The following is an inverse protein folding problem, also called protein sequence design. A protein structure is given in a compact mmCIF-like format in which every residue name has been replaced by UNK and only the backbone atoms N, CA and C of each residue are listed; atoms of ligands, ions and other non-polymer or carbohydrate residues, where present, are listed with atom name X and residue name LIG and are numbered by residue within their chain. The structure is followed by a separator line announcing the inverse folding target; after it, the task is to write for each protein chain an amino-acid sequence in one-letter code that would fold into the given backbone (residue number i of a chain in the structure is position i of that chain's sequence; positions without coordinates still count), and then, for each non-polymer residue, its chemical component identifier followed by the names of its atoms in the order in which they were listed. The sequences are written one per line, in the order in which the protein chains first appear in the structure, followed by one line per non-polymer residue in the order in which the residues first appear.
data_IF_756056449912
#
_entry.id   IF_756056449912
#
_cell.length_a   1.000
_cell.length_b   1.000
_cell.length_c   1.000
_cell.angle_alpha   90.00
_cell.angle_beta   90.00
_cell.angle_gamma   90.00
#
_symmetry.space_group_name_H-M   'P 1'
#
loop_
_entity.id
_entity.type
_entity.pdbx_description
1 polymer ?
#
# COMPACT_ATOMS: atom_id res chain seq x y z
N UNK A 1 -38.98 30.02 -27.72
CA UNK A 1 -37.66 30.29 -27.29
C UNK A 1 -37.71 29.37 -26.27
N UNK A 2 -36.78 28.67 -25.87
CA UNK A 2 -36.21 28.02 -24.87
C UNK A 2 -35.09 28.36 -24.84
N UNK A 3 -35.18 29.43 -23.16
CA UNK A 3 -33.53 29.72 -22.61
C UNK A 3 -32.84 28.53 -22.52
N UNK A 4 -31.74 28.24 -23.34
CA UNK A 4 -30.81 27.51 -22.89
C UNK A 4 -30.18 28.01 -21.64
N UNK A 5 -30.35 27.15 -20.34
CA UNK A 5 -30.01 27.52 -19.35
C UNK A 5 -28.48 26.94 -19.33
N UNK A 6 -27.36 27.99 -19.29
CA UNK A 6 -25.80 28.19 -19.36
C UNK A 6 -25.44 27.28 -18.14
N UNK A 7 -24.67 25.99 -18.27
CA UNK A 7 -24.54 25.22 -17.55
C UNK A 7 -23.06 25.93 -16.72
N UNK A 8 -23.18 26.00 -15.46
CA UNK A 8 -22.42 26.50 -14.94
C UNK A 8 -20.81 25.69 -14.60
N UNK A 9 -20.26 26.80 -15.45
CA UNK A 9 -18.60 26.06 -15.40
C UNK A 9 -18.05 25.72 -14.06
N UNK A 10 -17.92 24.66 -14.05
CA UNK A 10 -17.36 24.47 -12.85
C UNK A 10 -15.76 24.40 -12.76
N UNK A 11 -15.02 25.13 -12.21
CA UNK A 11 -13.48 25.29 -12.03
C UNK A 11 -12.81 24.58 -11.42
N UNK A 12 -11.90 24.20 -12.21
CA UNK A 12 -10.78 23.28 -12.24
C UNK A 12 -10.11 23.91 -10.93
N UNK A 13 -10.27 22.58 -9.80
CA UNK A 13 -9.82 22.69 -8.79
C UNK A 13 -9.18 21.36 -7.55
N UNK A 14 -7.71 21.43 -7.17
CA UNK A 14 -6.91 20.26 -6.85
C UNK A 14 -8.51 19.66 -5.57
N UNK A 15 -9.00 18.55 -6.14
CA UNK A 15 -10.03 18.01 -5.03
C UNK A 15 -9.33 16.81 -3.82
N UNK A 16 -9.81 16.77 -2.71
CA UNK A 16 -8.72 16.13 -1.69
C UNK A 16 -10.44 15.55 -1.16
N UNK A 17 -10.23 14.21 -1.00
CA UNK A 17 -11.31 13.08 -0.21
C UNK A 17 -12.29 13.97 0.73
N UNK A 18 -11.61 14.76 1.83
CA UNK A 18 -12.35 15.71 2.30
C UNK A 18 -12.65 17.19 2.21
N UNK A 19 -12.10 17.57 0.89
CA UNK A 19 -12.86 18.60 0.20
C UNK A 19 -14.02 18.98 0.32
N UNK A 20 -15.05 19.86 1.28
CA UNK A 20 -15.73 20.00 1.22
C UNK A 20 -16.88 21.03 -0.20
N UNK A 21 -17.57 20.03 -0.71
CA UNK A 21 -18.23 20.12 -2.17
C UNK A 21 -18.65 21.42 -2.23
N UNK A 22 -19.57 22.24 -1.13
CA UNK A 22 -20.12 23.65 -0.81
C UNK A 22 -18.97 24.59 -0.70
N UNK A 23 -17.30 24.11 -0.44
CA UNK A 23 -16.71 25.01 -1.04
C UNK A 23 -15.72 25.39 -2.51
N UNK A 24 -16.19 24.42 -3.36
CA UNK A 24 -16.26 24.24 -4.50
C UNK A 24 -16.88 24.18 -5.87
N UNK A 25 -18.05 24.10 -5.17
CA UNK A 25 -19.16 24.15 -6.12
C UNK A 25 -19.93 25.41 -6.15
N UNK A 26 -21.06 25.81 -7.09
CA UNK A 26 -21.67 26.93 -7.03
C UNK A 26 -22.89 26.35 -6.29
N UNK A 27 -23.74 27.12 -5.35
CA UNK A 27 -24.75 27.15 -4.38
C UNK A 27 -25.43 25.88 -5.32
N UNK A 28 -26.12 26.43 -6.08
CA UNK A 28 -27.39 25.80 -6.67
C UNK A 28 -26.64 24.22 -7.35
N UNK A 29 -25.74 23.73 -7.03
CA UNK A 29 -25.44 22.32 -7.32
C UNK A 29 -25.05 21.57 -5.76
N UNK A 30 -24.15 22.70 -4.87
CA UNK A 30 -23.78 22.09 -3.48
C UNK A 30 -25.23 21.79 -2.47
N UNK A 31 -25.75 22.61 -2.55
CA UNK A 31 -27.38 22.65 -2.06
C UNK A 31 -28.19 21.06 -1.83
N UNK A 32 -28.34 21.20 -3.24
CA UNK A 32 -29.06 19.47 -3.67
C UNK A 32 -27.86 18.39 -3.25
N UNK A 33 -27.13 18.52 -3.20
CA UNK A 33 -26.08 17.60 -2.88
C UNK A 33 -25.86 16.66 -1.30
N UNK A 34 -25.37 18.51 -0.94
CA UNK A 34 -26.06 18.27 0.71
C UNK A 34 -27.25 17.78 1.57
N UNK A 35 -28.25 18.67 0.98
CA UNK A 35 -29.70 17.89 1.53
C UNK A 35 -29.41 16.68 1.12
N UNK A 36 -28.92 15.95 0.32
CA UNK A 36 -28.98 14.34 0.17
C UNK A 36 -27.74 13.47 1.04
N UNK A 37 -27.15 14.05 1.77
CA UNK A 37 -25.99 13.80 2.53
C UNK A 37 -24.45 13.73 1.75
N UNK A 38 -24.15 14.23 0.61
CA UNK A 38 -23.24 14.45 0.30
C UNK A 38 -22.34 15.72 0.11
N UNK A 39 -21.66 15.37 1.20
CA UNK A 39 -21.26 17.11 1.56
C UNK A 39 -19.75 16.86 0.90
N UNK A 40 -18.66 16.08 1.00
CA UNK A 40 -17.39 15.86 0.77
C UNK A 40 -17.06 15.11 -0.71
N UNK A 41 -15.88 15.58 -0.95
CA UNK A 41 -15.61 14.90 -2.23
C UNK A 41 -15.56 13.49 -2.55
N UNK A 42 -15.37 12.75 -1.34
CA UNK A 42 -15.21 11.55 -0.88
C UNK A 42 -17.11 10.77 -1.07
N UNK A 43 -18.06 11.34 -0.18
CA UNK A 43 -19.40 11.20 -0.53
C UNK A 43 -19.68 11.28 -1.68
N UNK A 44 -19.66 12.03 -3.08
CA UNK A 44 -20.06 12.42 -4.02
C UNK A 44 -19.23 10.62 -4.69
N UNK A 45 -17.68 10.22 -4.84
CA UNK A 45 -17.38 9.54 -4.94
C UNK A 45 -17.74 7.92 -4.51
N UNK A 46 -18.32 7.87 -3.21
CA UNK A 46 -18.56 6.81 -2.75
C UNK A 46 -20.10 6.50 -3.16
N UNK A 47 -20.62 7.88 -3.30
CA UNK A 47 -22.63 7.53 -3.89
C UNK A 47 -22.11 6.73 -5.11
N UNK A 48 -21.67 7.53 -6.19
CA UNK A 48 -21.48 6.95 -7.41
C UNK A 48 -20.69 6.00 -7.38
N UNK A 49 -20.10 5.48 -6.57
CA UNK A 49 -19.07 4.15 -6.92
C UNK A 49 -20.04 2.93 -6.06
N UNK A 50 -21.19 3.47 -5.18
CA UNK A 50 -21.95 2.08 -5.04
C UNK A 50 -23.35 2.07 -6.03
N UNK A 51 -23.70 3.30 -6.94
CA UNK A 51 -24.96 3.35 -7.41
C UNK A 51 -24.62 3.48 -9.08
N UNK A 52 -23.29 3.41 -9.34
CA UNK A 52 -23.33 3.60 -11.03
C UNK A 52 -23.52 4.88 -11.48
N UNK A 53 -23.91 4.81 -12.69
CA UNK A 53 -24.52 5.83 -13.64
C UNK A 53 -25.87 6.46 -12.73
N UNK A 54 -26.13 6.11 -12.32
CA UNK A 54 -27.89 6.04 -11.44
C UNK A 54 -27.91 6.95 -10.47
N UNK A 55 -26.81 7.41 -10.01
CA UNK A 55 -26.28 7.59 -8.72
C UNK A 55 -26.89 8.71 -8.71
N UNK A 56 -27.37 10.02 -9.34
CA UNK A 56 -27.98 11.25 -8.99
C UNK A 56 -29.28 10.99 -9.22
N UNK A 57 -30.01 10.46 -9.73
CA UNK A 57 -31.39 9.58 -9.08
C UNK A 57 -32.57 10.23 -8.12
N UNK A 58 -31.81 10.26 -6.90
CA UNK A 58 -32.48 10.54 -5.96
C UNK A 58 -31.99 11.37 -5.55
N UNK A 59 -31.44 12.17 -5.99
CA UNK A 59 -30.93 13.69 -5.75
C UNK A 59 -31.50 14.56 -6.31
N UNK A 60 -32.84 14.68 -5.36
CA UNK A 60 -33.73 15.98 -6.16
C UNK A 60 -32.78 17.33 -6.34
N UNK A 61 -33.35 18.05 -7.52
CA UNK A 61 -32.56 19.47 -8.22
C UNK A 61 -31.26 18.30 -9.12
N UNK A 62 -30.62 17.80 -8.97
CA UNK A 62 -29.19 16.91 -10.06
C UNK A 62 -30.53 16.03 -11.18
N UNK A 63 -29.97 16.56 -12.52
CA UNK A 63 -30.53 15.93 -13.67
C UNK A 63 -29.36 15.13 -14.11
N UNK A 64 -29.49 14.37 -15.26
CA UNK A 64 -28.44 13.55 -15.56
C UNK A 64 -27.41 14.48 -16.14
N UNK A 65 -27.74 15.59 -16.96
CA UNK A 65 -26.68 16.41 -17.82
C UNK A 65 -25.86 17.10 -16.59
N UNK A 66 -26.18 17.28 -15.59
CA UNK A 66 -25.25 17.75 -14.04
C UNK A 66 -24.85 16.54 -13.49
N UNK A 67 -25.26 15.63 -13.72
CA UNK A 67 -24.85 14.41 -13.13
C UNK A 67 -23.34 13.80 -14.10
N UNK A 68 -23.63 13.67 -15.44
CA UNK A 68 -22.40 14.23 -16.22
C UNK A 68 -21.18 14.90 -16.00
N UNK A 69 -21.68 16.24 -16.03
CA UNK A 69 -20.76 16.86 -15.76
C UNK A 69 -19.72 17.17 -14.20
N UNK A 70 -20.54 17.00 -13.15
CA UNK A 70 -19.66 16.46 -12.08
C UNK A 70 -18.67 15.29 -12.15
N UNK A 71 -19.65 14.18 -12.69
CA UNK A 71 -18.29 13.05 -12.62
C UNK A 71 -17.61 13.34 -13.48
N UNK A 72 -17.61 14.12 -14.83
CA UNK A 72 -16.41 14.52 -15.27
C UNK A 72 -16.03 15.48 -14.65
N UNK A 73 -16.17 16.70 -13.65
CA UNK A 73 -15.04 17.34 -12.94
C UNK A 73 -14.72 16.31 -12.18
N UNK A 74 -15.20 15.74 -11.28
CA UNK A 74 -14.74 14.54 -10.21
C UNK A 74 -13.45 13.50 -10.96
N UNK A 75 -14.12 13.50 -12.14
CA UNK A 75 -12.83 12.48 -13.14
C UNK A 75 -11.31 13.55 -13.04
N UNK A 76 -12.07 14.88 -13.50
CA UNK A 76 -10.73 15.31 -13.41
C UNK A 76 -9.68 16.01 -12.76
N UNK A 77 -10.67 16.03 -11.66
CA UNK A 77 -9.93 17.11 -10.55
C UNK A 77 -9.62 16.06 -8.72
N UNK A 78 -10.61 15.11 -9.08
CA UNK A 78 -10.82 13.90 -8.14
C UNK A 78 -9.77 13.29 -7.83
N UNK A 79 -8.74 13.48 -8.15
CA UNK A 79 -7.54 11.82 -8.32
C UNK A 79 -7.27 11.20 -7.25
N UNK A 80 -7.21 12.27 -6.21
CA UNK A 80 -6.92 12.08 -5.10
C UNK A 80 -8.47 11.20 -3.87
N UNK A 81 -9.07 11.77 -4.22
CA UNK A 81 -10.62 10.88 -4.07
C UNK A 81 -11.10 9.58 -4.59
N UNK A 82 -11.05 9.04 -5.88
CA UNK A 82 -10.54 8.07 -5.86
C UNK A 82 -11.00 8.22 -7.81
N UNK A 83 -11.12 6.54 -8.51
CA UNK A 83 -11.02 6.30 -9.99
C UNK A 83 -12.46 6.58 -10.35
N UNK A 84 -12.55 7.51 -10.74
CA UNK A 84 -13.92 7.29 -11.81
C UNK A 84 -13.53 6.67 -13.02
N UNK A 85 -14.27 5.61 -12.97
CA UNK A 85 -14.30 5.01 -13.96
C UNK A 85 -15.76 4.54 -14.64
N UNK A 86 -15.83 4.06 -16.01
CA UNK A 86 -17.12 4.42 -17.02
C UNK A 86 -18.49 4.11 -16.46
N UNK A 87 -18.33 3.29 -15.65
CA UNK A 87 -19.91 3.12 -14.76
C UNK A 87 -20.43 4.08 -14.47
N UNK A 88 -19.47 4.57 -13.91
CA UNK A 88 -20.20 6.46 -13.09
C UNK A 88 -20.60 7.11 -14.43
N UNK A 89 -20.87 6.72 -15.80
CA UNK A 89 -21.25 7.50 -16.46
C UNK A 89 -22.63 6.60 -16.75
N UNK A 90 -23.56 7.92 -17.55
CA UNK A 90 -24.44 7.17 -18.30
C UNK A 90 -24.18 6.49 -19.78
N UNK A 91 -24.48 5.87 -20.22
CA UNK A 91 -24.23 4.68 -21.74
C UNK A 91 -23.86 6.27 -22.87
N UNK A 92 -22.20 6.50 -23.28
CA UNK A 92 -22.09 7.21 -24.43
C UNK A 92 -21.45 8.44 -23.83
N UNK A 93 -21.94 8.88 -22.60
CA UNK A 93 -21.40 10.21 -21.59
C UNK A 93 -19.81 10.05 -20.51
N UNK A 94 -19.39 9.36 -20.52
CA UNK A 94 -17.94 8.86 -20.25
C UNK A 94 -16.71 10.10 -21.28
N UNK A 95 -16.29 10.60 -20.79
CA UNK A 95 -15.00 11.00 -21.43
C UNK A 95 -14.22 10.14 -22.20
N UNK A 96 -13.56 10.74 -23.59
CA UNK A 96 -12.98 10.00 -24.31
C UNK A 96 -11.80 9.73 -23.33
N UNK A 97 -10.51 8.78 -23.73
CA UNK A 97 -9.52 8.35 -23.31
C UNK A 97 -8.04 9.23 -23.49
N UNK A 98 -8.68 10.10 -24.30
CA UNK A 98 -7.48 11.31 -24.81
C UNK A 98 -7.96 12.50 -23.76
N UNK A 99 -8.85 12.98 -23.09
CA UNK A 99 -9.21 14.22 -22.24
C UNK A 99 -8.32 13.54 -20.56
N UNK A 100 -8.40 12.10 -20.68
CA UNK A 100 -7.40 11.87 -19.83
C UNK A 100 -5.89 12.21 -19.44
N UNK A 101 -5.37 12.58 -21.02
CA UNK A 101 -4.21 12.89 -21.23
C UNK A 101 -3.66 14.33 -21.39
N UNK A 102 -4.37 15.40 -21.02
CA UNK A 102 -4.47 16.83 -20.68
C UNK A 102 -3.71 17.16 -19.17
N UNK A 103 -4.35 16.43 -18.30
CA UNK A 103 -4.17 16.61 -17.02
C UNK A 103 -3.04 16.00 -16.09
N UNK A 104 -2.49 15.36 -17.07
CA UNK A 104 -1.44 14.34 -16.70
C UNK A 104 0.13 15.25 -16.73
N UNK A 105 0.12 16.75 -17.43
CA UNK A 105 0.76 17.74 -17.10
C UNK A 105 1.39 18.06 -15.49
N UNK A 106 0.34 18.05 -14.67
CA UNK A 106 -0.12 17.96 -13.55
C UNK A 106 1.21 18.19 -12.99
N UNK A 107 2.51 19.00 -12.65
CA UNK A 107 3.37 18.59 -11.63
C UNK A 107 4.52 17.09 -12.06
N UNK A 108 5.47 17.64 -12.39
CA UNK A 108 6.68 16.75 -12.28
C UNK A 108 7.58 16.19 -10.75
N UNK A 109 6.63 16.52 -10.02
CA UNK A 109 7.26 15.75 -8.24
C UNK A 109 6.05 15.41 -7.97
N UNK A 110 4.73 14.77 -8.17
CA UNK A 110 4.07 14.11 -7.77
C UNK A 110 4.29 12.62 -7.69
N UNK A 111 5.07 12.29 -6.28
CA UNK A 111 5.26 10.91 -5.50
C UNK A 111 3.69 10.06 -5.07
N UNK A 112 3.03 8.84 -6.35
CA UNK A 112 1.89 8.77 -6.03
C UNK A 112 2.14 6.86 -5.89
N UNK A 113 1.26 6.22 -5.90
CA UNK A 113 1.24 4.81 -5.96
C UNK A 113 1.62 4.26 -7.04
N UNK A 114 2.36 3.15 -7.17
CA UNK A 114 2.89 3.00 -8.73
C UNK A 114 1.92 3.03 -9.61
N UNK A 115 0.18 1.57 -8.53
CA UNK A 115 -0.61 1.87 -9.55
C UNK A 115 -1.08 3.55 -10.63
N UNK A 116 -1.03 4.52 -9.75
CA UNK A 116 -1.08 5.82 -10.07
C UNK A 116 0.07 6.06 -10.98
N UNK A 117 1.08 5.59 -10.64
CA UNK A 117 2.47 6.42 -11.79
C UNK A 117 2.09 6.15 -13.09
N UNK A 118 2.60 7.30 -13.76
CA UNK A 118 2.50 7.91 -15.21
C UNK A 118 3.95 8.46 -15.37
N UNK A 119 4.62 7.06 -15.60
CA UNK A 119 6.49 7.64 -15.98
C UNK A 119 6.77 8.50 -17.39
N UNK A 120 7.24 9.57 -17.03
CA UNK A 120 7.49 10.07 -18.56
C UNK A 120 8.37 9.33 -19.75
N UNK A 121 7.71 9.68 -20.92
CA UNK A 121 8.48 9.20 -21.71
C UNK A 121 10.13 8.96 -21.83
N UNK A 122 10.78 9.69 -21.30
CA UNK A 122 12.00 9.72 -21.48
C UNK A 122 12.61 8.81 -20.46
N UNK A 123 11.87 8.77 -19.64
CA UNK A 123 12.16 7.94 -18.47
C UNK A 123 11.44 6.67 -18.07
N UNK A 124 10.94 6.23 -19.02
CA UNK A 124 9.83 4.70 -19.07
C UNK A 124 11.27 3.85 -18.97
N UNK A 125 12.40 4.01 -19.70
CA UNK A 125 13.22 2.55 -19.91
C UNK A 125 12.74 1.57 -20.92
N UNK A 126 12.19 2.37 -22.06
CA UNK A 126 11.76 0.95 -23.24
C UNK A 126 13.38 1.18 -23.87
N UNK A 127 14.51 2.63 -24.04
CA UNK A 127 15.74 2.67 -24.20
C UNK A 127 16.86 3.15 -23.62
N UNK A 128 16.67 2.22 -22.03
CA UNK A 128 17.33 2.12 -20.81
C UNK A 128 18.96 2.00 -21.58
N UNK A 129 20.03 2.45 -20.79
CA UNK A 129 21.20 1.97 -21.13
C UNK A 129 21.87 1.17 -20.76
N UNK A 130 21.48 0.26 -20.15
CA UNK A 130 21.72 -1.39 -19.57
C UNK A 130 20.57 -2.38 -20.09
N UNK A 131 19.28 -1.69 -21.02
CA UNK A 131 18.53 -2.65 -21.59
C UNK A 131 19.41 -3.31 -22.37
N UNK A 132 19.13 -5.26 -22.22
CA UNK A 132 19.43 -5.73 -23.21
C UNK A 132 18.67 -5.90 -24.42
N UNK A 133 18.96 -6.32 -26.16
CA UNK A 133 18.50 -6.19 -26.83
C UNK A 133 17.07 -7.58 -26.87
N UNK A 134 16.58 -6.76 -27.51
CA UNK A 134 14.76 -7.52 -27.61
C UNK A 134 15.19 -9.24 -27.62
N UNK A 135 15.48 -9.34 -28.48
CA UNK A 135 15.78 -11.11 -28.77
C UNK A 135 16.91 -11.74 -27.88
N UNK A 136 16.99 -11.24 -26.86
CA UNK A 136 17.53 -11.56 -25.37
C UNK A 136 16.61 -11.65 -24.41
N UNK A 137 15.40 -11.49 -24.89
CA UNK A 137 14.99 -10.81 -23.42
C UNK A 137 13.38 -11.52 -23.21
N UNK A 138 13.12 -12.46 -22.46
CA UNK A 138 12.28 -13.52 -22.37
C UNK A 138 11.16 -13.54 -21.06
N UNK A 139 11.28 -11.56 -20.90
CA UNK A 139 10.39 -11.08 -20.40
C UNK A 139 9.27 -10.02 -21.69
N UNK A 140 7.80 -10.42 -21.50
CA UNK A 140 7.00 -9.68 -22.00
C UNK A 140 6.31 -8.38 -21.47
N UNK A 141 7.57 -7.62 -21.38
CA UNK A 141 7.20 -6.22 -20.67
C UNK A 141 7.91 -4.80 -21.72
N UNK A 142 7.37 -4.29 -21.85
CA UNK A 142 7.75 -2.63 -22.85
C UNK A 142 8.79 -1.97 -22.40
N UNK A 143 8.32 -1.64 -21.15
CA UNK A 143 9.50 -0.66 -19.93
C UNK A 143 9.60 -1.21 -18.56
N UNK A 144 10.06 -0.56 -17.96
CA UNK A 144 10.43 -0.30 -16.44
C UNK A 144 9.14 -0.67 -15.40
N UNK A 145 8.27 -0.09 -15.59
CA UNK A 145 7.36 -0.50 -14.92
C UNK A 145 6.23 -1.76 -15.22
N UNK A 146 6.59 -2.22 -16.53
CA UNK A 146 6.06 -3.07 -17.02
C UNK A 146 6.45 -4.32 -16.53
N UNK A 147 7.94 -4.21 -16.65
CA UNK A 147 8.81 -5.34 -15.87
C UNK A 147 8.48 -5.78 -15.02
N UNK A 148 8.84 -4.57 -14.26
CA UNK A 148 8.42 -4.57 -12.47
C UNK A 148 7.16 -5.31 -12.06
N UNK A 149 6.39 -5.18 -12.55
CA UNK A 149 4.68 -5.62 -12.52
C UNK A 149 4.46 -7.24 -13.16
N UNK A 150 5.26 -7.42 -14.19
CA UNK A 150 5.87 -9.15 -14.56
C UNK A 150 6.19 -9.52 -13.22
N UNK A 151 7.57 -9.72 -12.62
CA UNK A 151 8.66 -9.59 -11.51
C UNK A 151 7.43 -9.92 -9.70
N UNK A 152 6.66 -8.40 -9.80
CA UNK A 152 5.49 -8.88 -8.83
C UNK A 152 4.50 -10.05 -8.64
N UNK A 153 3.99 -10.19 -10.35
CA UNK A 153 3.25 -11.60 -10.72
C UNK A 153 4.24 -12.75 -10.61
N UNK A 154 5.47 -12.77 -10.91
CA UNK A 154 6.48 -14.18 -10.48
C UNK A 154 6.39 -14.46 -8.71
N UNK A 155 6.31 -13.74 -8.25
CA UNK A 155 6.57 -13.34 -6.64
C UNK A 155 5.00 -13.74 -5.99
N UNK A 156 4.27 -13.89 -6.59
CA UNK A 156 2.44 -14.38 -6.04
C UNK A 156 2.24 -14.72 -5.13
N UNK A 157 3.10 -15.88 -4.95
CA UNK A 157 2.87 -16.76 -3.84
C UNK A 157 2.20 -16.87 -2.40
N UNK A 158 2.56 -15.36 -2.12
CA UNK A 158 2.20 -15.38 -0.84
C UNK A 158 1.94 -13.47 -0.73
N UNK A 159 0.54 -13.12 -0.50
CA UNK A 159 0.57 -11.63 -0.62
C UNK A 159 1.21 -11.08 0.00
N UNK A 160 1.64 -11.19 1.34
CA UNK A 160 2.40 -10.21 2.69
C UNK A 160 3.77 -10.07 1.72
N UNK A 161 4.79 -11.35 0.68
CA UNK A 161 5.82 -11.37 0.58
C UNK A 161 5.76 -10.43 -1.04
N UNK A 162 4.31 -10.45 -1.38
CA UNK A 162 4.16 -9.70 -2.58
C UNK A 162 3.99 -7.99 -2.33
N UNK A 163 3.25 -7.73 -1.14
CA UNK A 163 3.01 -6.30 -0.57
C UNK A 163 4.73 -5.37 -0.31
N UNK A 164 5.33 -6.63 0.33
CA UNK A 164 6.83 -5.92 0.71
C UNK A 164 7.84 -5.80 -0.40
N UNK A 165 7.72 -6.57 -1.31
CA UNK A 165 8.15 -6.69 -2.70
C UNK A 165 8.07 -5.33 -3.04
N UNK A 166 6.18 -5.55 -3.63
CA UNK A 166 5.87 -4.68 -4.13
C UNK A 166 6.29 -2.75 -3.41
N UNK A 167 6.23 -2.76 -2.03
CA UNK A 167 6.61 -1.54 -1.60
C UNK A 167 8.02 -1.09 -2.08
N UNK A 168 8.78 -1.94 -1.62
CA UNK A 168 10.20 -1.67 -2.01
C UNK A 168 10.53 -1.70 -3.02
N UNK A 169 10.03 -2.23 -4.23
CA UNK A 169 10.31 -1.99 -5.86
C UNK A 169 9.61 -0.44 -6.21
N UNK A 170 8.45 -0.29 -5.55
CA UNK A 170 7.74 1.00 -5.86
C UNK A 170 9.52 2.20 -5.17
N UNK A 171 9.10 1.94 -4.02
CA UNK A 171 10.37 3.22 -3.22
C UNK A 171 11.42 3.58 -4.41
N UNK A 172 11.91 2.30 -4.57
CA UNK A 172 13.55 2.82 -5.55
C UNK A 172 12.48 3.37 -7.20
N UNK A 173 12.05 2.49 -8.15
CA UNK A 173 11.28 3.21 -9.28
C UNK A 173 10.86 4.77 -8.36
N UNK A 174 10.26 4.89 -7.85
CA UNK A 174 10.33 6.38 -7.30
C UNK A 174 11.51 7.39 -6.81
N UNK A 175 12.28 6.98 -6.43
CA UNK A 175 13.99 7.34 -6.30
C UNK A 175 14.42 7.47 -7.36
N UNK A 176 13.99 6.48 -8.36
CA UNK A 176 14.64 6.10 -9.78
C UNK A 176 14.72 7.56 -10.42
N UNK A 177 13.13 7.77 -10.71
CA UNK A 177 12.68 8.75 -11.05
C UNK A 177 12.27 10.10 -10.71
N UNK A 178 12.27 10.09 -9.82
CA UNK A 178 12.16 11.65 -9.22
C UNK A 178 13.41 12.43 -8.33
N UNK A 179 14.37 11.56 -7.84
CA UNK A 179 15.44 12.31 -7.09
C UNK A 179 16.57 11.76 -8.30
N UNK A 180 16.87 10.94 -9.04
CA UNK A 180 17.78 11.10 -10.41
C UNK A 180 17.55 11.25 -11.66
N UNK A 181 16.14 11.41 -11.80
CA UNK A 181 15.69 11.73 -13.26
C UNK A 181 16.27 10.71 -14.20
N UNK A 182 16.33 9.76 -13.76
CA UNK A 182 17.10 8.08 -14.81
C UNK A 182 15.75 7.11 -14.89
N UNK A 183 16.07 6.54 -16.24
CA UNK A 183 14.83 5.08 -16.10
C UNK A 183 15.86 4.07 -14.80
N UNK A 184 15.04 3.23 -14.43
CA UNK A 184 15.51 1.83 -13.99
C UNK A 184 16.53 1.18 -14.36
N UNK A 185 16.00 0.85 -16.03
CA UNK A 185 17.33 0.43 -16.93
C UNK A 185 18.61 1.04 -17.30
N UNK A 186 18.55 2.61 -17.18
CA UNK A 186 19.72 3.21 -17.47
C UNK A 186 20.92 3.21 -15.56
N UNK A 187 20.12 2.95 -14.61
CA UNK A 187 20.87 3.08 -13.36
C UNK A 187 22.38 2.38 -13.49
N UNK A 188 23.37 2.74 -12.84
CA UNK A 188 24.94 2.47 -13.10
C UNK A 188 25.20 2.42 -11.42
N UNK A 189 26.12 1.35 -11.55
CA UNK A 189 26.53 0.85 -9.91
C UNK A 189 26.76 2.01 -8.93
N UNK A 190 27.71 3.88 -9.67
CA UNK A 190 27.15 4.76 -8.78
C UNK A 190 26.30 4.91 -8.16
N UNK A 191 24.73 4.55 -8.47
CA UNK A 191 23.27 5.44 -8.27
C UNK A 191 23.13 4.49 -7.43
N UNK A 192 23.63 2.60 -7.60
CA UNK A 192 23.04 2.07 -6.38
C UNK A 192 23.60 2.45 -4.83
N UNK A 193 24.61 2.83 -4.88
CA UNK A 193 25.22 3.01 -3.99
C UNK A 193 24.97 4.60 -3.54
N UNK A 194 24.49 5.77 -4.24
CA UNK A 194 23.73 7.28 -3.84
C UNK A 194 22.47 6.52 -3.39
N UNK A 195 21.82 5.56 -4.28
CA UNK A 195 20.24 4.78 -3.33
C UNK A 195 20.29 4.58 -1.64
N UNK A 196 21.68 3.90 -1.39
CA UNK A 196 21.70 3.22 -0.13
C UNK A 196 22.09 4.53 0.69
N UNK A 197 22.69 5.34 0.16
CA UNK A 197 23.36 6.58 0.62
C UNK A 197 22.25 7.71 1.38
N UNK A 198 21.32 7.74 0.62
CA UNK A 198 19.72 8.47 0.43
C UNK A 198 19.25 7.34 1.56
N UNK A 199 18.81 6.43 1.17
CA UNK A 199 17.76 5.45 1.88
C UNK A 199 18.40 5.80 3.75
N UNK A 200 20.21 5.65 4.24
CA UNK A 200 20.43 6.38 5.09
C UNK A 200 20.36 7.28 5.66
N UNK A 201 20.32 8.47 4.86
CA UNK A 201 19.55 10.38 5.42
C UNK A 201 18.59 10.13 5.69
N UNK A 202 17.65 9.84 4.78
CA UNK A 202 16.22 10.51 5.21
C UNK A 202 15.49 10.26 6.38
N UNK A 203 14.92 11.40 6.88
CA UNK A 203 14.51 11.77 8.04
C UNK A 203 15.38 11.47 9.04
N UNK A 204 16.88 11.68 8.83
CA UNK A 204 18.07 11.80 9.66
C UNK A 204 18.17 12.44 9.07
N UNK A 205 19.08 13.18 8.71
CA UNK A 205 19.65 14.49 7.86
C UNK A 205 19.03 15.85 8.20
N UNK A 206 19.30 16.94 8.93
CA UNK A 206 18.58 17.90 8.83
C UNK A 206 18.11 18.77 6.96
N UNK A 207 17.14 19.35 6.74
CA UNK A 207 16.67 19.91 6.03
C UNK A 207 17.58 20.78 4.92
N UNK A 208 18.50 21.35 5.43
CA UNK A 208 19.08 22.05 5.02
C UNK A 208 20.36 21.09 4.44
N UNK A 209 21.19 20.60 4.97
CA UNK A 209 22.09 19.64 4.94
C UNK A 209 21.40 18.40 3.84
N UNK A 210 19.87 18.08 3.95
CA UNK A 210 19.35 17.31 3.01
C UNK A 210 19.67 18.12 1.32
N UNK A 211 19.01 19.23 1.38
CA UNK A 211 18.67 20.04 0.02
C UNK A 211 19.89 20.36 -0.35
N UNK A 212 21.41 20.22 0.24
CA UNK A 212 22.22 20.23 -0.35
C UNK A 212 22.96 18.92 -1.21
N UNK A 213 22.17 17.83 -0.69
CA UNK A 213 22.79 16.40 -1.32
C UNK A 213 21.47 15.88 -2.41
N UNK A 214 20.38 16.12 -1.99
CA UNK A 214 18.76 15.58 -2.76
C UNK A 214 18.12 16.72 -3.22
N UNK A 215 17.71 16.31 -4.15
CA UNK A 215 16.63 17.52 -5.04
C UNK A 215 15.60 17.41 -4.34
N UNK A 216 14.44 16.28 -3.49
CA UNK A 216 13.00 16.21 -2.99
C UNK A 216 13.40 16.43 -1.67
N UNK A 217 12.50 17.06 -1.21
CA UNK A 217 12.72 17.61 0.18
C UNK A 217 12.15 15.93 1.21
N UNK A 218 12.30 16.06 2.27
CA UNK A 218 12.32 14.90 2.54
C UNK A 218 11.19 14.69 3.08
N UNK A 219 9.91 16.20 3.20
CA UNK A 219 8.86 15.94 3.84
C UNK A 219 7.43 15.30 2.61
N UNK A 220 7.95 15.42 1.55
CA UNK A 220 8.10 14.79 0.46
C UNK A 220 7.72 12.90 0.08
N UNK A 221 8.86 12.66 0.80
CA UNK A 221 9.26 11.17 1.03
C UNK A 221 8.37 10.25 2.41
N UNK A 222 8.21 11.27 3.16
CA UNK A 222 7.91 10.89 4.57
C UNK A 222 6.46 11.22 5.05
N UNK A 223 5.55 10.18 5.31
CA UNK A 223 4.37 10.68 5.48
C UNK A 223 3.60 9.95 6.57
N UNK A 224 2.15 10.40 6.85
CA UNK A 224 1.72 10.28 8.27
C UNK A 224 1.92 7.91 8.13
N UNK A 225 1.33 7.67 9.17
CA UNK A 225 1.16 5.74 9.26
C UNK A 225 0.19 5.48 8.46
N UNK A 226 -0.22 4.52 8.20
CA UNK A 226 -1.59 3.89 8.08
C UNK A 226 -2.03 5.02 6.76
N UNK A 227 -2.02 5.99 5.87
CA UNK A 227 -2.46 6.08 4.78
C UNK A 227 -2.99 5.36 3.81
N UNK A 228 -4.08 4.94 3.41
CA UNK A 228 -4.26 4.81 2.28
C UNK A 228 -3.85 4.65 0.82
N UNK A 229 -3.69 4.21 0.17
CA UNK A 229 -2.60 4.26 -1.10
C UNK A 229 -3.30 5.04 -1.56
N UNK A 230 -4.85 5.09 -1.63
CA UNK A 230 -5.51 6.57 -2.43
C UNK A 230 -5.47 7.68 -2.26
N UNK A 231 -5.09 7.97 -0.94
CA UNK A 231 -5.26 9.12 -0.18
C UNK A 231 -3.37 10.39 -0.80
N UNK A 232 -3.78 11.40 -1.08
CA UNK A 232 -3.19 12.54 -1.30
C UNK A 232 -2.29 12.14 -0.17
N UNK A 233 -2.15 12.47 1.00
CA UNK A 233 -1.54 12.07 2.01
C UNK A 233 -0.22 10.64 2.35
N UNK A 234 -0.85 10.08 1.07
CA UNK A 234 0.42 8.85 0.95
C UNK A 234 1.43 9.89 0.52
N UNK A 235 2.65 8.61 1.25
CA UNK A 235 4.60 8.82 1.02
C UNK A 235 4.55 7.44 1.01
N UNK A 236 5.90 7.12 0.27
CA UNK A 236 6.19 6.03 0.52
C UNK A 236 6.96 5.58 1.72
N UNK A 237 7.50 6.44 2.48
CA UNK A 237 8.11 6.38 3.76
C UNK A 237 6.80 7.11 4.81
N UNK A 238 7.22 6.21 6.09
CA UNK A 238 6.24 6.64 7.48
C UNK A 238 7.62 7.20 8.23
N UNK A 239 8.97 7.28 8.06
CA UNK A 239 9.83 8.09 8.71
C UNK A 239 11.49 7.69 8.52
N UNK A 240 12.42 7.63 9.44
CA UNK A 240 13.50 6.85 8.95
C UNK A 240 13.62 5.17 9.22
N UNK A 241 14.33 4.61 8.02
CA UNK A 241 14.40 3.39 8.36
C UNK A 241 15.30 2.58 9.21
N UNK A 242 14.99 1.77 10.13
CA UNK A 242 15.99 1.32 10.52
C UNK A 242 16.81 0.28 9.84
N UNK A 243 18.10 -0.04 10.22
CA UNK A 243 19.35 -0.79 9.59
C UNK A 243 18.58 -2.19 9.05
N UNK A 244 17.92 -2.73 9.31
CA UNK A 244 17.18 -4.00 9.41
C UNK A 244 16.08 -4.04 7.90
N UNK A 245 15.46 -2.75 7.96
CA UNK A 245 14.58 -1.89 7.22
C UNK A 245 15.40 -1.30 6.11
N UNK A 246 16.27 -0.91 6.06
CA UNK A 246 17.51 -0.52 5.28
C UNK A 246 17.93 -2.03 4.19
N UNK A 247 18.69 -2.72 5.24
CA UNK A 247 19.02 -3.56 4.58
C UNK A 247 18.08 -4.83 3.16
N UNK A 248 16.53 -5.05 4.03
CA UNK A 248 15.75 -5.50 3.52
C UNK A 248 15.24 -4.63 2.24
N UNK A 249 15.03 -3.65 2.29
CA UNK A 249 15.12 -2.64 0.66
C UNK A 249 16.22 -3.16 -0.76
N UNK A 250 17.15 -2.85 0.48
CA UNK A 250 18.55 -3.32 -0.60
C UNK A 250 18.45 -5.01 -0.76
N UNK A 251 17.91 -5.83 -0.33
CA UNK A 251 17.87 -7.25 -0.33
C UNK A 251 16.69 -7.34 -1.41
N UNK A 252 15.17 -6.78 -1.51
CA UNK A 252 14.41 -6.74 -2.59
C UNK A 252 14.93 -5.98 -3.94
N UNK A 253 15.49 -4.97 -3.94
CA UNK A 253 15.92 -3.94 -4.95
C UNK A 253 16.94 -4.82 -5.83
N UNK A 254 17.72 -5.50 -5.11
CA UNK A 254 18.92 -6.54 -5.67
C UNK A 254 17.83 -7.90 -6.33
N UNK A 255 17.25 -8.54 -5.83
CA UNK A 255 16.33 -9.76 -6.22
C UNK A 255 15.62 -9.20 -7.27
N UNK A 256 14.89 -8.10 -7.41
CA UNK A 256 14.78 -7.18 -9.19
C UNK A 256 15.47 -7.51 -9.62
N UNK A 257 16.56 -6.64 -9.61
CA UNK A 257 17.48 -6.72 -10.61
C UNK A 257 18.40 -7.98 -11.48
N UNK A 258 18.77 -8.88 -10.19
CA UNK A 258 18.54 -9.99 -10.16
C UNK A 258 17.59 -10.83 -11.44
N UNK A 259 16.61 -10.82 -11.74
CA UNK A 259 15.49 -11.44 -12.16
C UNK A 259 15.33 -10.59 -13.23
N UNK A 260 15.20 -9.30 -13.79
CA UNK A 260 15.75 -8.57 -14.88
C UNK A 260 17.08 -8.84 -15.65
N UNK A 261 18.28 -9.04 -15.24
CA UNK A 261 19.23 -9.67 -15.56
C UNK A 261 18.81 -10.80 -16.13
N UNK A 262 18.73 -11.57 -15.30
CA UNK A 262 18.32 -13.15 -15.21
C UNK A 262 17.48 -13.37 -16.40
N UNK A 263 16.27 -12.86 -16.89
CA UNK A 263 15.13 -12.36 -17.60
C UNK A 263 15.19 -12.01 -18.73
N UNK A 264 17.32 -11.36 -19.17
CA UNK A 264 17.59 -10.66 -20.20
C UNK A 264 16.83 -9.22 -20.57
N UNK A 265 15.97 -8.54 -19.83
CA UNK A 265 15.70 -7.74 -19.54
C UNK A 265 17.27 -6.11 -19.43
N UNK A 266 17.83 -7.05 -18.63
CA UNK A 266 18.86 -6.17 -18.24
C UNK A 266 20.49 -6.67 -18.89
N UNK A 267 21.11 -6.22 -19.23
CA UNK A 267 22.45 -6.67 -19.40
C UNK A 267 23.41 -7.12 -18.05
N UNK A 268 23.39 -6.48 -17.21
CA UNK A 268 24.06 -6.34 -15.72
C UNK A 268 23.21 -5.66 -15.00
N UNK A 269 23.67 -6.22 -13.63
CA UNK A 269 22.77 -5.98 -12.24
C UNK A 269 23.94 -4.86 -11.52
N UNK A 270 23.45 -3.49 -11.55
CA UNK A 270 23.83 -2.38 -10.75
C UNK A 270 24.49 -2.48 -8.89
N UNK A 271 23.15 -3.64 -8.57
CA UNK A 271 24.01 -4.00 -7.62
C UNK A 271 24.72 -5.29 -6.92
N UNK A 272 25.17 -5.31 -8.24
CA UNK A 272 26.49 -6.81 -8.18
C UNK A 272 27.94 -6.45 -7.45
N UNK A 273 27.79 -4.91 -7.62
CA UNK A 273 29.18 -4.26 -7.35
C UNK A 273 29.07 -3.17 -5.90
N UNK A 274 28.20 -3.33 -5.33
CA UNK A 274 27.55 -3.08 -4.16
C UNK A 274 27.84 -3.84 -3.18
N UNK A 275 28.34 -3.74 -1.53
CA UNK A 275 28.02 -4.62 -0.28
C UNK A 275 26.91 -4.70 -0.37
N UNK A 276 26.00 -5.88 -0.21
CA UNK A 276 25.08 -5.79 0.73
C UNK A 276 24.90 -5.76 2.12
N UNK A 277 25.93 -4.98 2.78
CA UNK A 277 25.98 -4.71 4.35
C UNK A 277 25.75 -3.79 4.12
N UNK A 278 24.77 -3.59 5.30
CA UNK A 278 24.20 -2.08 5.92
C UNK A 278 24.81 -1.73 7.14
N UNK A 279 25.29 -0.25 7.27
CA UNK A 279 26.09 -0.19 8.65
C UNK A 279 25.10 -0.38 9.52
N UNK A 280 25.52 0.10 10.74
CA UNK A 280 24.69 0.65 11.86
C UNK A 280 25.13 2.54 11.59
N UNK A 281 24.25 3.15 12.16
CA UNK A 281 24.14 4.55 12.22
C UNK A 281 24.25 5.12 13.31
N UNK A 282 24.97 5.96 13.42
CA UNK A 282 25.25 6.81 14.93
C UNK A 282 24.08 6.76 15.52
N UNK A 283 23.68 6.05 16.63
CA UNK A 283 22.71 6.36 17.39
C UNK A 283 21.42 4.71 16.93
N UNK A 284 21.86 4.14 16.29
CA UNK A 284 21.03 3.10 16.30
C UNK A 284 21.25 1.82 16.90
N UNK A 285 21.26 1.23 18.17
CA UNK A 285 20.95 0.05 18.44
C UNK A 285 21.53 -0.82 18.47
N UNK A 286 22.78 -1.52 18.66
CA UNK A 286 22.96 -3.38 17.48
C UNK A 286 21.24 -3.80 17.86
N UNK A 287 21.06 -4.33 16.81
CA UNK A 287 19.89 -5.23 17.14
C UNK A 287 19.96 -6.13 18.12
N UNK A 288 19.41 -6.17 19.13
CA UNK A 288 19.54 -7.04 20.32
C UNK A 288 18.89 -8.28 19.34
N UNK A 289 19.93 -9.40 19.61
CA UNK A 289 19.73 -10.34 19.48
C UNK A 289 18.49 -11.47 19.88
N UNK A 290 17.86 -11.23 21.31
CA UNK A 290 17.04 -11.83 21.89
C UNK A 290 16.62 -9.98 23.03
N UNK A 291 16.25 -9.37 22.65
CA UNK A 291 14.85 -8.37 23.45
C UNK A 291 14.02 -9.23 24.07
N UNK A 292 14.32 -9.44 25.58
CA UNK A 292 12.87 -9.87 26.29
C UNK A 292 12.07 -9.07 25.91
N UNK A 293 11.01 -9.87 25.27
CA UNK A 293 9.78 -9.04 25.28
C UNK A 293 8.68 -9.87 25.85
N UNK A 294 9.30 -10.78 26.98
CA UNK A 294 8.15 -11.26 27.03
C UNK A 294 7.40 -11.45 28.41
N UNK A 295 6.71 -11.35 29.14
CA UNK A 295 5.74 -10.92 29.91
C UNK A 295 6.98 -11.74 31.42
N UNK A 296 7.04 -10.74 32.18
CA UNK A 296 7.32 -11.38 33.43
C UNK A 296 5.81 -12.03 33.93
N UNK A 297 5.57 -13.01 35.06
CA UNK A 297 4.94 -14.01 35.61
C UNK A 297 3.89 -13.06 36.24
N UNK A 298 4.56 -11.59 37.08
CA UNK A 298 3.55 -10.86 37.49
C UNK A 298 2.68 -9.86 36.33
N UNK A 299 3.24 -9.66 35.86
CA UNK A 299 2.92 -8.94 35.01
C UNK A 299 1.32 -9.98 34.13
N UNK A 300 2.02 -11.54 33.65
CA UNK A 300 1.02 -12.24 33.05
C UNK A 300 -0.08 -12.07 34.65
N UNK A 301 0.00 -12.78 36.03
CA UNK A 301 -0.69 -12.42 36.47
C UNK A 301 -1.98 -11.49 36.51
N UNK A 302 -1.13 -10.26 36.64
CA UNK A 302 -1.75 -8.65 36.25
C UNK A 302 -3.48 -8.93 35.49
N UNK A 303 -2.41 -9.33 33.92
CA UNK A 303 -3.33 -9.54 32.88
C UNK A 303 -4.29 -10.40 33.14
N UNK A 304 -4.19 -11.34 33.39
CA UNK A 304 -5.05 -12.28 33.74
C UNK A 304 -6.38 -11.99 34.92
N UNK A 305 -6.00 -11.68 36.20
CA UNK A 305 -6.91 -11.16 36.63
C UNK A 305 -7.95 -9.63 36.34
N UNK A 306 -7.46 -8.94 35.03
CA UNK A 306 -7.70 -7.96 34.97
C UNK A 306 -8.66 -8.31 33.80
N UNK A 307 -8.91 -9.34 33.31
CA UNK A 307 -9.77 -9.85 32.05
C UNK A 307 -10.99 -10.75 33.17
N UNK A 308 -10.50 -11.08 34.46
CA UNK A 308 -11.36 -11.92 35.09
C UNK A 308 -12.10 -10.79 35.47
N UNK A 309 -11.52 -9.59 35.67
CA UNK A 309 -12.38 -8.13 36.21
C UNK A 309 -13.42 -7.97 35.31
N UNK A 310 -13.39 -8.12 34.24
CA UNK A 310 -14.33 -7.79 33.06
C UNK A 310 -15.95 -8.56 33.03
N UNK A 311 -16.57 -7.67 32.82
CA UNK A 311 -18.01 -8.26 32.62
C UNK A 311 -18.39 -9.74 32.09
N UNK A 312 -18.69 -10.46 32.60
CA UNK A 312 -19.13 -12.16 31.90
C UNK A 312 -19.87 -11.86 30.76
N UNK A 313 -19.43 -12.69 29.80
CA UNK A 313 -19.87 -12.96 28.37
C UNK A 313 -18.99 -12.60 27.26
N UNK A 314 -19.07 -12.73 26.40
CA UNK A 314 -18.38 -12.75 24.95
C UNK A 314 -17.00 -11.86 24.89
N UNK A 315 -16.71 -10.97 25.52
CA UNK A 315 -15.72 -9.71 25.10
C UNK A 315 -14.72 -10.78 26.21
N UNK A 316 -15.26 -11.28 27.63
CA UNK A 316 -14.19 -12.10 28.27
C UNK A 316 -13.97 -13.30 28.19
N UNK A 317 -14.33 -13.94 27.63
CA UNK A 317 -14.34 -15.66 27.22
C UNK A 317 -13.39 -15.43 25.55
N UNK A 318 -13.83 -14.54 24.69
CA UNK A 318 -13.08 -13.82 23.56
C UNK A 318 -11.48 -13.30 24.23
N UNK A 319 -11.34 -12.91 25.23
CA UNK A 319 -9.66 -12.09 25.48
C UNK A 319 -9.26 -13.64 26.10
N UNK A 320 -9.64 -14.47 27.41
CA UNK A 320 -9.07 -15.49 26.99
C UNK A 320 -8.38 -16.61 26.13
N UNK A 321 -9.66 -16.82 25.48
CA UNK A 321 -9.00 -17.43 24.08
C UNK A 321 -7.73 -16.84 23.12
N UNK A 322 -7.57 -16.01 23.66
CA UNK A 322 -6.88 -15.17 22.56
C UNK A 322 -5.73 -15.40 23.18
N UNK A 323 -5.63 -14.75 24.64
CA UNK A 323 -4.27 -14.73 25.48
C UNK A 323 -4.13 -16.62 25.72
N UNK A 324 -4.65 -17.67 25.29
CA UNK A 324 -4.01 -19.38 25.30
C UNK A 324 -3.94 -19.53 23.89
N UNK A 325 -4.50 -19.16 23.08
CA UNK A 325 -4.08 -19.22 21.72
C UNK A 325 -2.68 -18.65 21.25
N UNK A 326 -2.55 -17.20 21.59
CA UNK A 326 -1.05 -16.71 22.04
C UNK A 326 0.09 -17.02 22.64
N UNK A 327 -0.07 -17.12 24.66
CA UNK A 327 0.85 -17.53 24.86
C UNK A 327 1.17 -18.77 25.38
N UNK A 328 -0.31 -20.06 25.94
CA UNK A 328 -0.01 -21.38 25.93
C UNK A 328 0.45 -22.32 24.76
N UNK A 329 -0.11 -21.31 23.43
CA UNK A 329 -0.16 -22.53 22.47
C UNK A 329 0.83 -21.66 21.22
N UNK A 330 1.32 -20.56 21.07
CA UNK A 330 2.41 -20.31 21.00
C UNK A 330 1.84 -20.11 18.99
N UNK A 331 0.63 -19.29 19.18
CA UNK A 331 0.24 -18.91 17.39
C UNK A 331 0.63 -17.73 17.42
N UNK A 332 0.48 -17.92 15.86
CA UNK A 332 1.29 -16.58 15.05
C UNK A 332 -0.91 -15.89 14.97
N UNK A 333 -0.72 -14.52 14.80
CA UNK A 333 -1.72 -13.48 14.74
C UNK A 333 -2.69 -14.06 13.83
N UNK A 334 -2.37 -14.29 12.89
CA UNK A 334 -2.81 -14.71 11.42
C UNK A 334 -3.24 -16.10 11.55
N UNK A 335 -2.50 -17.06 12.23
CA UNK A 335 -3.12 -18.52 12.68
C UNK A 335 -4.52 -18.15 13.85
N UNK A 336 -4.65 -17.40 14.46
CA UNK A 336 -5.88 -17.10 15.48
C UNK A 336 -6.26 -16.56 14.76
N UNK A 337 -6.65 -15.51 14.22
CA UNK A 337 -7.79 -15.13 13.12
C UNK A 337 -8.49 -16.26 11.96
N UNK A 338 -7.26 -17.32 11.77
CA UNK A 338 -7.89 -18.22 11.18
C UNK A 338 -8.62 -19.68 11.63
N UNK A 339 -8.36 -19.64 12.59
CA UNK A 339 -8.85 -20.73 13.67
C UNK A 339 -10.03 -21.06 13.51
N UNK A 340 -9.93 -22.26 13.44
CA UNK A 340 -11.13 -23.37 12.98
C UNK A 340 -11.44 -24.17 14.32
N UNK A 341 -13.05 -24.50 15.18
CA UNK A 341 -12.78 -26.06 15.80
C UNK A 341 -12.62 -27.12 15.06
N UNK A 342 -12.77 -27.12 13.81
CA UNK A 342 -11.98 -28.45 12.88
C UNK A 342 -10.97 -28.84 12.93
N UNK A 343 -10.16 -27.85 13.53
CA UNK A 343 -8.53 -28.10 13.30
C UNK A 343 -8.04 -28.68 14.58
N UNK A 344 -9.38 -28.83 15.43
CA UNK A 344 -9.26 -29.90 16.98
C UNK A 344 -9.38 -30.80 16.60
N UNK A 345 -7.83 -31.63 16.46
CA UNK A 345 -8.01 -33.46 16.58
C UNK A 345 -7.98 -34.18 17.83
N UNK A 346 -8.59 -35.53 17.91
CA UNK A 346 -8.44 -35.96 19.13
C UNK A 346 -7.88 -37.25 18.52
N UNK A 347 -7.06 -37.72 19.40
CA UNK A 347 -6.54 -39.09 19.18
C UNK A 347 -6.52 -39.98 20.83
N UNK A 348 -6.53 -40.78 20.57
CA UNK A 348 -6.58 -42.45 21.88
C UNK A 348 -5.47 -42.62 21.55
N UNK A 349 -4.68 -42.26 22.86
CA UNK A 349 -3.44 -43.01 23.40
C UNK A 349 -4.12 -43.82 24.59
N UNK A 350 -3.77 -45.14 24.45
CA UNK A 350 -3.68 -45.96 25.50
C UNK A 350 -5.49 -45.88 25.82
N UNK A 351 -5.69 -45.51 26.62
CA UNK A 351 -7.33 -45.38 27.56
C UNK A 351 -7.69 -43.09 28.13
N UNK A 352 -6.80 -43.17 27.09
CA UNK A 352 -6.90 -41.85 27.33
C UNK A 352 -7.31 -41.21 25.94
N UNK A 353 -8.46 -40.18 25.54
CA UNK A 353 -7.97 -39.16 24.66
C UNK A 353 -7.34 -38.30 24.90
N UNK A 354 -6.29 -37.53 23.87
CA UNK A 354 -5.35 -36.61 23.51
C UNK A 354 -6.52 -35.56 22.24
N UNK A 355 -6.72 -33.91 22.70
CA UNK A 355 -6.69 -33.17 21.87
C UNK A 355 -5.63 -32.71 21.28
N UNK A 356 -5.51 -32.04 20.22
CA UNK A 356 -4.67 -31.12 19.80
C UNK A 356 -5.11 -30.17 18.75
N UNK A 357 -4.88 -28.92 18.45
CA UNK A 357 -4.83 -28.32 17.04
C UNK A 357 -4.06 -28.29 16.48
N UNK A 358 -4.14 -28.68 14.95
CA UNK A 358 -3.31 -28.78 13.93
C UNK A 358 -3.42 -27.60 13.02
N UNK A 359 -2.35 -27.19 12.82
CA UNK A 359 -1.90 -25.69 12.31
C UNK A 359 -0.99 -25.86 11.03
N UNK A 360 -1.71 -25.43 9.70
CA UNK A 360 -0.71 -25.37 8.63
C UNK A 360 -0.32 -24.05 8.94
N UNK A 361 1.27 -23.86 9.12
CA UNK A 361 2.28 -22.60 9.43
C UNK A 361 2.80 -22.45 8.52
N UNK A 362 3.43 -21.32 8.31
CA UNK A 362 4.34 -20.95 6.85
C UNK A 362 5.41 -21.92 6.68
N UNK A 363 5.06 -21.88 4.93
CA UNK A 363 5.93 -22.95 4.32
C UNK A 363 5.14 -24.17 4.34
N UNK A 364 3.94 -23.73 4.34
CA UNK A 364 2.85 -25.73 4.52
C UNK A 364 3.41 -26.32 5.63
N UNK A 365 3.96 -25.71 6.97
CA UNK A 365 4.61 -26.96 7.75
C UNK A 365 3.37 -27.10 8.81
N UNK A 366 2.97 -28.37 8.87
CA UNK A 366 2.20 -28.85 9.83
C UNK A 366 2.75 -28.73 11.23
N UNK A 367 2.04 -28.48 12.03
CA UNK A 367 2.11 -28.57 13.38
C UNK A 367 1.39 -29.42 14.10
N UNK A 368 1.62 -29.92 15.81
CA UNK A 368 0.51 -30.10 16.40
C UNK A 368 0.54 -29.63 17.65
N UNK A 369 -0.30 -28.94 18.33
CA UNK A 369 -0.58 -28.22 19.72
C UNK A 369 -1.16 -29.12 20.38
N UNK A 370 -0.19 -29.71 21.65
CA UNK A 370 -1.43 -30.70 22.48
C UNK A 370 -2.04 -29.89 23.17
N UNK A 371 -3.40 -29.94 23.35
CA UNK A 371 -4.60 -29.63 24.38
C UNK A 371 -4.32 -29.99 25.46
N UNK A 372 -4.36 -29.03 26.85
CA UNK A 372 -5.11 -29.78 28.28
C UNK A 372 -6.10 -29.69 28.13
N UNK A 373 -6.39 -30.08 29.49
CA UNK A 373 -8.15 -30.23 29.74
C UNK A 373 -8.74 -28.60 30.03
N UNK A 374 -8.10 -27.70 31.03
CA UNK A 374 -8.36 -26.42 30.84
C UNK A 374 -7.98 -25.43 29.66
N UNK A 375 -7.38 -25.79 28.55
CA UNK A 375 -7.43 -25.01 27.25
C UNK A 375 -8.77 -25.73 26.59
N UNK A 376 -8.80 -26.53 26.54
CA UNK A 376 -10.18 -27.66 26.21
C UNK A 376 -11.08 -27.03 26.48
N UNK A 377 -11.36 -27.01 27.60
CA UNK A 377 -12.84 -26.24 28.40
C UNK A 377 -13.10 -25.09 27.87
N UNK A 378 -11.85 -23.83 27.58
CA UNK A 378 -11.68 -22.35 26.56
C UNK A 378 -12.41 -22.40 25.52
N UNK A 379 -12.29 -23.89 25.05
CA UNK A 379 -12.38 -23.65 23.36
C UNK A 379 -13.70 -24.56 23.25
N UNK A 380 -14.39 -25.28 23.91
CA UNK A 380 -15.67 -25.59 24.01
C UNK A 380 -16.72 -24.42 24.62
#
# INVERSE_FOLDING_TARGET
MSEKALKPALTDVGLRYNTKLADVLPPDLAEPLRTFGIETAEDLYECAANAGASWFRPVTGIDASTATALMTWLHRNGRDVGEVTERFFLPGCAPSPESRSVATQASDEGIVPMERLVVPEGLRGDRGLNRAPAMACSLDAEDDLSAIRVWLQARASNPNTQASYRKEAERYLLWCLLERRTALSSVRAGDAALFLRWLEGLGRTDEKAWAQQWRIPQSRWIGPKNMPRTSPAWRPFNGPLSATSRRNAVVVVRQLHNFLKNTGYLIFSPFDQVSPKVPLLKGEGAPQAFADRSLTDEQWAEIVSRIDDLPEGWPRERMKLILMMGKSLGMRASEMLDARTGWIVERRVGFKVRAAIEIVGKGAKVRRLPLNDEQRTIID
#
